data_IF_532968904709
#
_entry.id   IF_532968904709
#
_cell.length_a   1.000
_cell.length_b   1.000
_cell.length_c   1.000
_cell.angle_alpha   90.00
_cell.angle_beta   90.00
_cell.angle_gamma   90.00
#
_symmetry.space_group_name_H-M   'P 1'
#
loop_
_entity.id
_entity.type
_entity.pdbx_description
1 polymer ?
#
# COMPACT_ATOMS: atom_id res chain seq x y z
N UNK A 1 -23.55 -21.10 -1.31
CA UNK A 1 -22.34 -20.28 -1.78
C UNK A 1 -23.04 -19.56 -2.27
N UNK A 2 -24.35 -19.65 -2.79
CA UNK A 2 -25.01 -18.15 -3.79
C UNK A 2 -25.04 -16.90 -2.16
N UNK A 3 -25.41 -17.31 -0.84
CA UNK A 3 -25.82 -15.82 -0.36
C UNK A 3 -24.15 -14.73 -0.15
N UNK A 4 -22.99 -15.90 0.11
CA UNK A 4 -21.74 -15.16 0.43
C UNK A 4 -21.69 -14.49 -0.99
N UNK A 5 -21.81 -14.56 -2.43
CA UNK A 5 -21.50 -14.36 -3.59
C UNK A 5 -22.17 -12.83 -3.77
N UNK A 6 -23.51 -12.94 -3.39
CA UNK A 6 -24.53 -11.91 -3.73
C UNK A 6 -24.42 -10.77 -2.75
N UNK A 7 -23.68 -10.88 -1.53
CA UNK A 7 -23.23 -9.56 -0.77
C UNK A 7 -21.69 -9.15 -0.81
N UNK A 8 -21.10 -9.61 -1.31
CA UNK A 8 -19.75 -9.22 -1.64
C UNK A 8 -19.17 -9.68 -3.01
N UNK A 9 -19.86 -9.34 -3.84
CA UNK A 9 -19.61 -9.47 -5.54
C UNK A 9 -18.58 -8.86 -5.79
N UNK A 10 -18.34 -7.67 -5.22
CA UNK A 10 -17.03 -7.14 -5.77
C UNK A 10 -15.21 -7.43 -4.90
N UNK A 11 -15.59 -7.64 -3.85
CA UNK A 11 -14.88 -7.86 -2.58
C UNK A 11 -13.37 -8.67 -3.59
N UNK A 12 -11.89 -7.91 -3.02
CA UNK A 12 -11.07 -9.11 -3.74
C UNK A 12 -10.15 -9.77 -2.27
N UNK A 13 -9.55 -10.71 -3.07
CA UNK A 13 -9.18 -12.10 -2.15
C UNK A 13 -8.59 -11.25 -0.75
N UNK A 14 -8.32 -10.42 -0.76
CA UNK A 14 -7.21 -9.78 0.65
C UNK A 14 -8.42 -9.38 1.83
N UNK A 15 -9.57 -8.90 1.49
CA UNK A 15 -10.67 -8.33 2.14
C UNK A 15 -11.34 -9.98 2.08
N UNK A 16 -11.85 -11.04 1.29
CA UNK A 16 -12.34 -11.96 1.69
C UNK A 16 -11.63 -13.10 2.67
N UNK A 17 -10.45 -13.27 2.65
CA UNK A 17 -9.52 -14.06 4.11
C UNK A 17 -10.10 -13.39 4.74
N UNK A 18 -10.17 -11.83 5.19
CA UNK A 18 -10.58 -11.29 6.39
C UNK A 18 -11.77 -11.57 6.66
N UNK A 19 -12.73 -11.47 5.95
CA UNK A 19 -14.11 -11.62 6.04
C UNK A 19 -14.48 -13.48 6.24
N UNK A 20 -13.87 -14.28 5.55
CA UNK A 20 -13.96 -15.57 5.67
C UNK A 20 -13.47 -15.95 7.46
N UNK A 21 -12.49 -15.35 7.84
CA UNK A 21 -12.07 -15.11 9.37
C UNK A 21 -12.75 -14.77 10.28
N UNK A 22 -13.45 -13.58 10.14
CA UNK A 22 -14.21 -12.80 11.10
C UNK A 22 -15.59 -13.48 10.96
N UNK A 23 -16.28 -13.02 9.98
CA UNK A 23 -17.68 -13.68 9.56
C UNK A 23 -17.89 -15.05 9.52
N UNK A 24 -17.32 -16.41 9.38
CA UNK A 24 -17.32 -17.34 8.84
C UNK A 24 -16.51 -17.95 9.57
N UNK A 25 -15.62 -17.68 10.42
CA UNK A 25 -14.74 -18.76 11.03
C UNK A 25 -14.02 -19.47 10.08
N UNK A 26 -13.61 -19.35 8.59
CA UNK A 26 -12.88 -19.88 8.04
C UNK A 26 -11.35 -19.12 7.62
N UNK A 27 -10.81 -20.03 7.56
CA UNK A 27 -9.01 -19.85 7.34
C UNK A 27 -8.64 -20.49 6.36
N UNK A 28 -8.93 -19.60 5.66
CA UNK A 28 -8.21 -19.76 4.05
C UNK A 28 -6.86 -18.89 3.83
N UNK A 29 -5.86 -19.17 3.09
CA UNK A 29 -4.59 -18.69 2.46
C UNK A 29 -4.79 -17.99 1.45
N UNK A 30 -4.25 -16.53 1.10
CA UNK A 30 -4.74 -15.55 0.08
C UNK A 30 -4.46 -16.45 -1.25
N UNK A 31 -3.58 -17.16 -1.55
CA UNK A 31 -3.35 -17.98 -2.77
C UNK A 31 -4.60 -19.29 -3.42
N UNK A 32 -4.89 -19.67 -2.19
CA UNK A 32 -6.02 -20.82 -2.37
C UNK A 32 -7.45 -19.96 -2.57
N UNK A 33 -7.36 -18.89 -1.99
CA UNK A 33 -8.96 -18.07 -2.35
C UNK A 33 -8.62 -17.53 -3.78
N UNK A 34 -7.45 -16.99 -4.21
CA UNK A 34 -7.20 -16.78 -5.62
C UNK A 34 -7.39 -17.68 -6.90
N UNK A 35 -6.82 -18.76 -6.17
CA UNK A 35 -7.01 -20.06 -7.33
C UNK A 35 -8.85 -20.36 -7.48
N UNK A 36 -9.28 -20.41 -6.32
CA UNK A 36 -11.06 -20.47 -6.18
C UNK A 36 -11.71 -19.37 -6.98
N UNK A 37 -11.45 -17.95 -6.86
CA UNK A 37 -11.57 -16.94 -7.73
C UNK A 37 -11.11 -17.09 -9.35
N UNK A 38 -10.22 -17.89 -9.51
CA UNK A 38 -9.71 -18.27 -10.88
C UNK A 38 -10.37 -19.45 -12.10
N UNK A 39 -11.26 -19.99 -10.95
CA UNK A 39 -11.62 -21.33 -11.26
C UNK A 39 -13.40 -20.80 -11.16
N UNK A 40 -13.58 -20.06 -10.28
CA UNK A 40 -15.62 -19.72 -10.45
C UNK A 40 -15.51 -18.08 -10.92
N UNK A 41 -14.74 -17.54 -11.24
CA UNK A 41 -14.87 -15.98 -11.98
C UNK A 41 -13.82 -15.51 -12.80
N UNK A 42 -13.46 -16.51 -13.98
CA UNK A 42 -11.90 -16.09 -14.34
C UNK A 42 -12.52 -14.97 -15.54
N UNK A 43 -12.94 -14.52 -15.86
CA UNK A 43 -13.97 -13.07 -16.14
C UNK A 43 -13.41 -12.37 -15.35
N UNK A 44 -13.83 -12.15 -14.01
CA UNK A 44 -13.89 -10.84 -13.14
C UNK A 44 -11.98 -10.74 -12.87
N UNK A 45 -11.66 -12.17 -12.79
CA UNK A 45 -10.45 -11.95 -12.35
C UNK A 45 -9.23 -11.32 -13.41
N UNK A 46 -9.59 -11.66 -14.49
CA UNK A 46 -9.36 -11.11 -16.11
C UNK A 46 -9.49 -9.40 -15.93
N UNK A 47 -10.96 -9.08 -15.57
CA UNK A 47 -10.98 -7.58 -16.03
C UNK A 47 -10.29 -6.85 -14.41
N UNK A 48 -10.08 -7.70 -13.23
CA UNK A 48 -8.85 -7.01 -12.59
C UNK A 48 -7.66 -6.65 -13.06
N UNK A 49 -7.28 -7.43 -14.00
CA UNK A 49 -5.45 -7.64 -14.75
C UNK A 49 -5.42 -6.57 -15.54
N UNK A 50 -6.53 -5.50 -15.99
CA UNK A 50 -6.51 -4.28 -16.18
C UNK A 50 -6.07 -3.49 -15.87
N UNK A 51 -4.54 -3.41 -16.33
CA UNK A 51 -3.72 -2.27 -15.46
C UNK A 51 -4.07 -0.82 -16.25
N UNK A 52 -5.15 -0.22 -15.41
CA UNK A 52 -5.47 0.63 -15.76
C UNK A 52 -4.51 1.73 -14.51
N UNK A 53 -3.64 2.19 -15.17
CA UNK A 53 -2.90 3.37 -14.13
C UNK A 53 -4.47 4.71 -14.16
N UNK A 54 -4.80 4.78 -12.91
CA UNK A 54 -5.46 6.13 -12.57
C UNK A 54 -4.65 6.84 -12.13
N UNK A 55 -4.03 7.41 -13.08
CA UNK A 55 -3.83 9.01 -12.58
C UNK A 55 -4.10 10.13 -11.73
N UNK A 56 -3.86 9.51 -10.73
CA UNK A 56 -4.42 10.69 -8.99
C UNK A 56 -3.79 12.22 -9.59
N UNK A 57 -4.37 12.64 -9.44
CA UNK A 57 -3.93 14.37 -9.63
C UNK A 57 -3.97 14.93 -7.83
N UNK A 58 -2.44 14.94 -7.57
CA UNK A 58 -2.73 15.83 -6.10
C UNK A 58 -2.85 17.32 -6.36
N UNK A 59 -3.77 17.79 -5.82
CA UNK A 59 -3.49 19.27 -6.39
C UNK A 59 -3.33 19.96 -4.47
N UNK A 60 -2.25 20.78 -4.00
CA UNK A 60 -1.88 20.93 -2.61
C UNK A 60 -0.87 22.32 -3.22
N UNK A 61 -1.45 23.32 -2.22
CA UNK A 61 -0.09 24.74 -2.48
C UNK A 61 1.32 24.62 -1.63
N UNK A 62 1.46 22.93 -1.04
CA UNK A 62 2.30 22.67 -0.81
C UNK A 62 2.19 21.55 0.51
N UNK A 63 2.63 20.26 0.03
CA UNK A 63 2.87 19.26 0.75
C UNK A 63 3.99 18.48 0.53
N UNK A 64 4.93 18.23 1.72
CA UNK A 64 5.65 17.29 1.54
C UNK A 64 5.41 15.49 1.55
N UNK A 65 5.90 15.12 0.50
CA UNK A 65 5.59 14.05 0.01
C UNK A 65 6.99 13.09 0.65
N UNK A 66 6.85 12.17 1.48
CA UNK A 66 7.48 11.35 2.10
C UNK A 66 7.30 10.19 1.73
N UNK A 67 8.20 9.12 1.50
CA UNK A 67 8.18 7.75 1.46
C UNK A 67 9.69 7.20 2.02
N UNK A 68 9.61 5.49 1.94
CA UNK A 68 10.53 4.97 2.65
C UNK A 68 10.64 3.67 2.16
N UNK A 69 11.87 3.90 1.67
CA UNK A 69 12.33 2.81 0.35
C UNK A 69 13.33 1.44 0.91
N UNK A 70 12.77 0.15 0.72
CA UNK A 70 13.57 -1.15 1.84
C UNK A 70 14.26 -1.48 0.44
N UNK A 71 15.07 -0.55 -0.72
CA UNK A 71 15.84 -1.32 -1.76
C UNK A 71 17.47 -1.68 -1.11
N UNK A 72 17.73 -1.21 0.46
CA UNK A 72 18.97 -1.83 0.67
C UNK A 72 18.83 -2.34 2.34
N UNK A 73 17.20 -2.94 1.79
CA UNK A 73 17.03 -3.91 3.32
C UNK A 73 18.09 -4.99 3.31
N UNK A 74 18.65 -5.78 2.05
CA UNK A 74 20.02 -6.22 2.33
C UNK A 74 21.71 -5.86 3.02
N UNK A 75 21.24 -5.05 2.85
CA UNK A 75 22.38 -4.05 3.92
C UNK A 75 21.92 -3.87 5.46
N UNK A 76 21.07 -4.02 5.77
CA UNK A 76 19.86 -3.33 7.07
C UNK A 76 19.75 -2.07 6.97
N UNK A 77 19.78 -1.31 5.99
CA UNK A 77 19.81 -0.15 5.72
C UNK A 77 18.31 0.14 5.25
N UNK A 78 17.92 1.24 5.25
CA UNK A 78 16.56 1.68 5.09
C UNK A 78 16.85 3.43 4.35
N UNK A 79 16.20 3.62 3.33
CA UNK A 79 16.16 4.84 3.04
C UNK A 79 14.84 5.59 3.15
N UNK A 80 15.25 6.60 3.84
CA UNK A 80 14.01 7.82 3.95
C UNK A 80 13.94 8.92 3.34
N UNK A 81 12.95 9.55 2.29
CA UNK A 81 12.69 10.87 1.65
C UNK A 81 11.97 11.49 2.20
N UNK A 82 11.58 12.94 1.80
CA UNK A 82 10.82 13.54 1.52
C UNK A 82 11.60 14.52 -0.09
N UNK A 83 10.19 15.02 -0.65
CA UNK A 83 10.28 15.38 -2.13
C UNK A 83 8.63 16.33 -1.73
N UNK A 84 9.64 17.69 -2.21
CA UNK A 84 8.44 18.25 -2.81
C UNK A 84 7.31 18.34 -3.97
N UNK A 85 6.66 17.50 -4.17
CA UNK A 85 6.12 17.20 -5.50
C UNK A 85 5.88 18.37 -6.50
N UNK A 86 6.04 19.94 -5.87
CA UNK A 86 5.91 21.36 -7.08
C UNK A 86 6.94 21.36 -7.57
N UNK A 87 7.81 21.15 -6.78
CA UNK A 87 9.12 22.17 -7.06
C UNK A 87 10.41 20.61 -7.25
N UNK A 88 9.78 19.81 -6.83
CA UNK A 88 10.93 18.40 -7.35
C UNK A 88 11.89 18.74 -5.74
N UNK A 89 11.91 19.30 -4.98
CA UNK A 89 13.53 19.86 -4.12
C UNK A 89 12.85 18.33 -2.74
N UNK A 90 14.24 17.98 -2.90
CA UNK A 90 14.44 17.15 -1.51
C UNK A 90 14.95 18.00 -0.41
N UNK A 91 13.45 18.00 0.63
CA UNK A 91 14.04 18.34 1.62
C UNK A 91 14.45 17.71 2.85
N UNK A 92 14.93 16.25 2.68
CA UNK A 92 15.33 15.23 3.30
C UNK A 92 15.99 13.85 2.37
N UNK A 93 17.20 13.40 2.68
CA UNK A 93 17.47 12.18 2.26
C UNK A 93 17.67 11.60 3.45
N UNK A 94 17.76 10.47 3.73
CA UNK A 94 18.36 9.77 5.34
C UNK A 94 18.65 8.73 5.18
N UNK A 95 19.26 7.78 6.04
CA UNK A 95 19.52 6.60 6.06
C UNK A 95 19.46 5.85 7.44
N UNK A 96 18.90 4.71 7.60
CA UNK A 96 18.56 4.23 9.18
C UNK A 96 18.35 3.00 8.84
N UNK A 97 18.39 2.25 9.64
CA UNK A 97 18.07 0.62 9.91
C UNK A 97 16.95 0.59 10.51
N UNK A 98 16.24 1.13 10.42
CA UNK A 98 14.60 0.56 10.35
C UNK A 98 13.48 1.88 9.59
N UNK A 99 12.53 1.49 9.19
CA UNK A 99 11.49 2.15 8.69
C UNK A 99 10.64 2.21 9.43
N UNK A 100 10.20 1.12 10.56
CA UNK A 100 9.24 0.54 11.20
C UNK A 100 8.81 1.83 12.30
N UNK A 101 9.49 2.67 12.24
CA UNK A 101 9.71 3.59 13.36
C UNK A 101 9.10 5.21 12.88
N UNK A 102 7.78 5.73 13.77
CA UNK A 102 7.14 6.63 12.89
C UNK A 102 7.94 8.08 13.48
N UNK A 103 8.05 7.66 14.64
CA UNK A 103 8.66 8.98 15.39
C UNK A 103 10.18 9.66 14.95
N UNK A 104 11.05 8.55 14.54
CA UNK A 104 12.12 9.47 13.32
C UNK A 104 11.40 9.86 12.12
N UNK A 105 10.10 9.37 11.50
CA UNK A 105 9.68 10.38 10.49
C UNK A 105 9.51 11.46 10.70
N UNK A 106 8.64 11.46 11.80
CA UNK A 106 8.45 12.93 12.54
C UNK A 106 9.17 13.70 13.27
N UNK A 107 10.57 13.18 13.40
CA UNK A 107 11.82 13.75 13.71
C UNK A 107 12.09 14.17 12.25
N UNK A 108 12.40 14.03 11.41
CA UNK A 108 12.68 14.10 9.88
C UNK A 108 11.64 15.25 9.69
N UNK A 109 10.92 15.05 9.31
CA UNK A 109 9.51 16.40 9.28
C UNK A 109 10.09 17.72 9.61
N UNK A 110 9.81 17.23 11.62
CA UNK A 110 10.03 18.94 12.09
C UNK A 110 11.34 19.16 11.87
N UNK A 111 12.29 18.77 11.53
CA UNK A 111 13.90 18.78 11.11
C UNK A 111 13.45 19.75 9.56
N UNK A 112 13.04 19.51 9.02
CA UNK A 112 13.16 20.10 7.68
C UNK A 112 12.33 21.29 7.69
N UNK A 113 10.78 21.65 8.13
CA UNK A 113 10.16 22.02 8.33
C UNK A 113 10.58 23.55 9.30
N UNK A 114 11.30 23.20 10.22
CA UNK A 114 12.07 24.12 10.87
C UNK A 114 13.43 24.94 9.53
N UNK A 115 13.88 24.36 8.48
CA UNK A 115 15.06 24.76 7.95
C UNK A 115 13.84 26.14 6.67
N UNK A 116 12.66 25.92 6.40
CA UNK A 116 11.90 26.17 5.28
C UNK A 116 11.79 27.83 5.89
#
# INVERSE_FOLDING_TARGET
VNKLYSTYSTMGARDMVVLLRQEHHIKISQPNLLKIFQEVEPEKVRGRKGARFKRSRFYSASVLSFDQHDKWKRFGLWLHLAIDPYTGYLHWQKIWWTNRNTALVTGYYLEAVRKI
#
